data_IF_373638951045
#
_entry.id   IF_373638951045
#
_cell.length_a   1.000
_cell.length_b   1.000
_cell.length_c   1.000
_cell.angle_alpha   90.00
_cell.angle_beta   90.00
_cell.angle_gamma   90.00
#
_symmetry.space_group_name_H-M   'P 1'
#
loop_
_entity.id
_entity.type
_entity.pdbx_description
1 polymer ?
#
# COMPACT_ATOMS: atom_id res chain seq x y z
N UNK A 1 23.32 -24.20 0.21
CA UNK A 1 22.86 -23.48 -0.06
C UNK A 1 21.33 -23.45 -0.21
N UNK A 2 19.97 -24.02 0.98
CA UNK A 2 19.26 -24.18 1.00
C UNK A 2 18.28 -23.00 0.56
N UNK A 3 18.22 -22.74 -0.55
CA UNK A 3 16.84 -21.89 -0.79
C UNK A 3 15.00 -22.65 0.21
N UNK A 4 15.35 -22.34 1.36
CA UNK A 4 13.83 -23.04 1.87
C UNK A 4 12.50 -22.87 1.05
N UNK A 5 12.59 -23.99 0.29
CA UNK A 5 11.11 -24.17 -0.15
C UNK A 5 9.63 -23.95 0.30
N UNK A 6 9.01 -23.33 -0.15
CA UNK A 6 7.57 -22.42 0.11
C UNK A 6 6.62 -23.98 0.12
N UNK A 7 5.97 -24.07 1.62
CA UNK A 7 5.38 -24.98 2.33
C UNK A 7 3.85 -25.30 1.00
N UNK A 8 3.02 -25.82 1.05
CA UNK A 8 1.82 -26.14 0.74
C UNK A 8 1.14 -25.05 2.08
N UNK A 9 1.60 -24.89 2.76
CA UNK A 9 0.98 -23.94 3.91
C UNK A 9 1.24 -23.01 4.00
N UNK A 10 2.46 -22.73 3.43
CA UNK A 10 2.90 -21.12 2.81
C UNK A 10 2.09 -20.70 2.12
N UNK A 11 1.43 -21.24 0.83
CA UNK A 11 1.19 -21.03 -0.45
C UNK A 11 -0.56 -20.52 -0.05
N UNK A 12 -1.18 -21.42 1.24
CA UNK A 12 -2.28 -21.16 1.81
C UNK A 12 -2.33 -20.31 2.21
N UNK A 13 -1.42 -19.77 3.15
CA UNK A 13 -1.50 -18.01 3.35
C UNK A 13 -1.45 -16.89 2.23
N UNK A 14 -0.38 -16.96 1.73
CA UNK A 14 -0.24 -16.11 0.52
C UNK A 14 -1.53 -16.01 -0.34
N UNK A 15 -2.20 -16.94 -0.81
CA UNK A 15 -3.41 -16.89 -1.21
C UNK A 15 -4.53 -16.57 -0.51
N UNK A 16 -4.65 -16.71 0.59
CA UNK A 16 -5.88 -16.07 1.45
C UNK A 16 -5.41 -14.43 1.73
N UNK A 17 -4.09 -14.39 1.64
CA UNK A 17 -3.82 -12.70 2.41
C UNK A 17 -3.71 -12.13 0.70
N UNK A 18 -3.54 -12.69 -0.27
CA UNK A 18 -3.32 -12.20 -1.57
C UNK A 18 -4.88 -11.98 -1.77
N UNK A 19 -5.90 -12.78 -1.64
CA UNK A 19 -7.41 -12.95 -1.88
C UNK A 19 -8.14 -11.61 -1.28
N UNK A 20 -7.90 -11.67 0.34
CA UNK A 20 -8.57 -10.70 1.26
C UNK A 20 -8.11 -8.81 0.44
N UNK A 21 -6.30 -8.46 0.38
CA UNK A 21 -6.10 -7.66 -0.37
C UNK A 21 -6.70 -7.33 -1.24
N UNK A 22 -6.84 -8.35 -2.34
CA UNK A 22 -7.63 -8.31 -3.90
C UNK A 22 -8.82 -7.96 -3.78
N UNK A 23 -9.80 -8.49 -2.71
CA UNK A 23 -11.27 -8.13 -2.46
C UNK A 23 -11.28 -6.68 -1.63
N UNK A 24 -10.39 -6.74 -0.84
CA UNK A 24 -10.41 -5.12 -0.37
C UNK A 24 -10.38 -4.19 -1.74
N UNK A 25 -9.34 -4.29 -2.31
CA UNK A 25 -8.84 -3.19 -3.78
C UNK A 25 -10.45 -3.12 -4.37
N UNK A 26 -11.37 -4.24 -4.73
CA UNK A 26 -12.36 -4.14 -5.76
C UNK A 26 -13.44 -3.61 -5.03
N UNK A 27 -13.69 -3.59 -3.61
CA UNK A 27 -15.04 -3.56 -2.53
C UNK A 27 -14.59 -2.02 -2.76
N UNK A 28 -13.65 -2.14 -1.36
CA UNK A 28 -13.60 -0.71 -0.99
C UNK A 28 -13.04 0.29 -1.96
N UNK A 29 -12.15 -0.23 -3.02
CA UNK A 29 -12.22 0.84 -3.74
C UNK A 29 -13.24 1.33 -4.87
N UNK A 30 -14.42 0.42 -5.11
CA UNK A 30 -15.55 0.87 -6.06
C UNK A 30 -16.34 2.00 -4.63
N UNK A 31 -16.72 1.20 -3.54
CA UNK A 31 -17.41 2.05 -2.38
C UNK A 31 -17.24 3.62 -2.36
N UNK A 32 -15.78 3.47 -2.03
CA UNK A 32 -14.96 5.01 -1.55
C UNK A 32 -15.39 5.98 -3.39
N UNK A 33 -15.22 5.18 -4.32
CA UNK A 33 -15.24 6.32 -5.71
C UNK A 33 -17.09 6.86 -5.52
N UNK A 34 -17.72 5.75 -5.19
CA UNK A 34 -19.35 6.12 -4.95
C UNK A 34 -19.89 6.52 -4.00
N UNK A 35 -19.84 6.86 -3.12
CA UNK A 35 -20.28 6.91 -1.87
C UNK A 35 -19.57 8.10 -1.30
N UNK A 36 -18.32 9.01 -1.35
CA UNK A 36 -18.04 9.97 -0.69
C UNK A 36 -17.32 10.86 -2.03
N UNK A 37 -18.01 11.05 -3.24
CA UNK A 37 -17.08 11.95 -3.85
C UNK A 37 -16.72 13.28 -3.32
N UNK A 38 -16.97 14.01 -1.99
CA UNK A 38 -16.52 15.11 -1.55
C UNK A 38 -15.43 14.51 -0.64
N UNK A 39 -14.96 13.93 -0.01
CA UNK A 39 -14.42 12.99 0.25
C UNK A 39 -13.22 12.08 -0.22
N UNK A 40 -13.55 11.71 -1.59
CA UNK A 40 -12.85 10.88 -2.73
C UNK A 40 -11.74 12.03 -3.01
N UNK A 41 -11.26 13.33 -2.54
CA UNK A 41 -9.72 13.55 -3.04
C UNK A 41 -9.13 12.03 -3.07
N UNK A 42 -8.00 12.07 -3.95
CA UNK A 42 -6.97 10.95 -4.73
C UNK A 42 -6.19 10.69 -3.30
N UNK A 43 -6.26 11.13 -2.25
CA UNK A 43 -5.23 11.44 -1.38
C UNK A 43 -5.67 10.30 -0.21
N UNK A 44 -7.05 10.97 0.21
CA UNK A 44 -7.41 10.06 1.37
C UNK A 44 -7.89 8.42 1.06
N UNK A 45 -8.38 8.42 -0.01
CA UNK A 45 -8.75 7.00 -0.78
C UNK A 45 -7.55 6.64 -0.92
N UNK A 46 -6.55 6.88 -0.93
CA UNK A 46 -5.35 6.08 -1.53
C UNK A 46 -4.42 5.40 0.12
N UNK A 47 -4.75 6.93 0.07
CA UNK A 47 -3.36 6.79 1.85
C UNK A 47 -4.91 5.27 2.84
N UNK A 48 -5.94 5.42 2.83
CA UNK A 48 -6.70 4.40 3.52
C UNK A 48 -6.40 2.88 2.90
N UNK A 49 -7.03 3.12 0.98
CA UNK A 49 -6.51 1.56 0.60
C UNK A 49 -4.90 1.34 0.79
N UNK A 50 -3.91 1.77 0.55
CA UNK A 50 -2.74 1.78 0.62
C UNK A 50 -2.26 0.99 2.12
N UNK A 51 -2.70 2.25 3.50
CA UNK A 51 -2.66 1.59 4.63
C UNK A 51 -3.26 0.02 5.13
N UNK A 52 -4.50 -0.36 5.06
CA UNK A 52 -5.07 -1.45 5.03
C UNK A 52 -4.46 -2.65 3.89
N UNK A 53 -4.30 -2.12 2.77
CA UNK A 53 -3.38 -2.96 2.01
C UNK A 53 -2.16 -3.85 1.99
N UNK A 54 -1.20 -2.54 2.78
CA UNK A 54 -0.03 -2.58 3.34
C UNK A 54 0.02 -3.96 4.61
N UNK A 55 -1.08 -3.36 5.60
CA UNK A 55 -1.55 -4.15 6.96
C UNK A 55 -1.51 -5.29 6.38
N UNK A 56 -2.79 -5.86 5.49
CA UNK A 56 -2.90 -7.08 5.33
C UNK A 56 -1.63 -7.84 4.58
N UNK A 57 -1.10 -7.75 3.70
CA UNK A 57 0.40 -8.13 3.14
C UNK A 57 1.54 -8.33 4.20
N UNK A 58 1.79 -7.75 4.81
CA UNK A 58 2.08 -7.31 6.64
C UNK A 58 2.10 -8.43 7.48
N UNK A 59 0.48 -8.58 7.34
CA UNK A 59 -0.04 -9.84 8.41
C UNK A 59 0.59 -11.41 7.92
N UNK A 60 0.27 -11.06 6.10
CA UNK A 60 0.21 -12.35 5.92
C UNK A 60 2.32 -12.71 5.30
N UNK A 61 3.16 -11.80 5.61
CA UNK A 61 4.31 -12.15 5.45
C UNK A 61 4.86 -12.69 6.76
N UNK A 62 4.33 -12.43 8.41
CA UNK A 62 4.56 -12.54 9.93
C UNK A 62 4.60 -14.30 9.91
N UNK A 63 3.00 -14.83 9.27
CA UNK A 63 2.57 -16.40 8.68
C UNK A 63 3.43 -17.02 8.11
N UNK A 64 3.54 -16.06 6.85
CA UNK A 64 5.12 -16.50 5.60
C UNK A 64 6.33 -16.61 6.11
N UNK A 65 7.16 -16.62 6.95
CA UNK A 65 7.94 -16.16 7.49
C UNK A 65 9.12 -16.17 5.98
N UNK A 66 9.04 -16.09 5.07
CA UNK A 66 10.09 -16.37 3.72
C UNK A 66 9.95 -15.11 2.84
N UNK A 67 11.68 -14.84 2.40
CA UNK A 67 11.57 -14.22 1.58
C UNK A 67 10.56 -14.22 0.23
N UNK A 68 10.08 -13.19 -0.44
CA UNK A 68 9.03 -13.31 -1.62
C UNK A 68 7.69 -13.63 -1.23
N UNK A 69 7.42 -13.73 0.02
CA UNK A 69 6.04 -13.90 0.90
C UNK A 69 5.21 -12.55 -0.01
N UNK A 70 5.16 -10.97 0.23
CA UNK A 70 4.62 -10.21 0.25
C UNK A 70 4.75 -10.21 -1.21
N UNK A 71 6.00 -10.15 -2.13
CA UNK A 71 5.56 -10.15 -3.76
C UNK A 71 4.45 -11.18 -3.95
N UNK A 72 4.73 -12.01 -3.72
CA UNK A 72 3.66 -13.55 -4.51
C UNK A 72 2.01 -13.30 -3.70
N UNK A 73 2.11 -12.59 -2.30
CA UNK A 73 0.69 -11.86 -2.30
C UNK A 73 0.37 -10.79 -2.77
N UNK A 74 1.46 -9.78 -3.29
CA UNK A 74 0.96 -8.83 -4.31
C UNK A 74 0.33 -9.31 -5.52
N UNK A 75 1.41 -10.25 -6.23
CA UNK A 75 1.25 -10.69 -7.61
C UNK A 75 -0.18 -11.03 -7.65
N UNK A 76 -0.74 -11.58 -6.50
CA UNK A 76 -2.56 -12.37 -6.22
C UNK A 76 -3.11 -11.66 -6.07
N UNK A 77 -2.96 -10.60 -5.47
CA UNK A 77 -3.59 -9.30 -5.64
C UNK A 77 -3.81 -8.97 -7.06
N UNK A 78 -2.47 -8.49 -7.58
CA UNK A 78 -2.68 -7.81 -8.70
C UNK A 78 -3.20 -8.17 -9.91
N UNK A 79 -3.41 -10.03 -9.62
CA UNK A 79 -4.27 -10.90 -10.82
C UNK A 79 -5.25 -10.56 -10.81
N UNK A 80 -6.01 -10.93 -9.33
CA UNK A 80 -7.41 -10.76 -9.00
C UNK A 80 -8.04 -9.05 -9.36
N UNK A 81 -7.05 -8.11 -8.99
CA UNK A 81 -7.50 -7.03 -9.56
C UNK A 81 -7.65 -6.37 -10.89
N UNK A 82 -6.53 -7.36 -11.63
CA UNK A 82 -6.70 -7.04 -13.25
C UNK A 82 -7.86 -7.97 -13.82
N UNK A 83 -8.60 -8.84 -13.04
CA UNK A 83 -9.57 -9.49 -13.40
C UNK A 83 -10.64 -9.17 -12.61
N UNK A 84 -10.74 -7.99 -12.20
CA UNK A 84 -11.93 -7.46 -11.65
C UNK A 84 -13.18 -6.45 -12.38
N UNK A 85 -14.39 -6.41 -12.47
CA UNK A 85 -15.51 -5.78 -13.12
C UNK A 85 -15.10 -4.69 -13.64
N UNK A 86 -14.47 -4.04 -12.70
CA UNK A 86 -14.45 -2.44 -12.85
C UNK A 86 -13.64 -1.90 -13.88
N UNK A 87 -12.88 -2.94 -14.56
CA UNK A 87 -11.66 -2.63 -15.99
C UNK A 87 -10.54 -2.63 -15.37
N UNK A 88 -9.66 -2.76 -16.64
CA UNK A 88 -8.31 -2.92 -16.32
C UNK A 88 -7.94 -1.43 -16.59
N UNK A 89 -7.51 -1.27 -14.83
CA UNK A 89 -7.17 0.17 -14.56
C UNK A 89 -5.67 0.07 -14.29
N UNK A 90 -4.97 0.73 -15.15
CA UNK A 90 -3.11 0.68 -15.09
C UNK A 90 -2.75 0.53 -13.52
N UNK A 91 -3.13 2.15 -13.19
CA UNK A 91 -2.70 2.74 -11.85
C UNK A 91 -2.60 2.02 -11.03
N UNK A 92 -4.15 1.53 -10.19
CA UNK A 92 -3.79 0.44 -9.66
C UNK A 92 -2.98 -0.57 -9.43
N UNK A 93 -2.67 -1.40 -10.64
CA UNK A 93 -1.98 -2.76 -10.84
C UNK A 93 -0.71 -2.44 -10.48
N UNK A 94 -0.17 -0.74 -11.17
CA UNK A 94 1.41 -0.46 -10.77
C UNK A 94 1.55 -0.01 -8.96
N UNK A 95 0.97 0.18 -8.58
CA UNK A 95 1.05 0.84 -7.12
C UNK A 95 0.59 -0.49 -6.32
N UNK A 96 -0.22 -1.10 -6.69
CA UNK A 96 -0.18 -2.54 -5.71
C UNK A 96 1.35 -3.40 -5.88
N UNK A 97 2.08 -3.24 -7.06
CA UNK A 97 3.07 -4.13 -7.69
C UNK A 97 4.44 -3.24 -7.05
N UNK A 98 4.18 -2.31 -6.64
CA UNK A 98 5.01 -1.47 -6.08
C UNK A 98 5.16 -1.41 -5.04
N UNK A 99 4.25 -1.49 -4.13
CA UNK A 99 4.07 -1.58 -2.37
C UNK A 99 4.44 -3.07 -2.29
N UNK A 100 4.16 -3.79 -2.65
CA UNK A 100 4.64 -5.06 -2.80
C UNK A 100 6.49 -5.17 -2.70
N UNK A 101 6.45 -4.81 -3.71
CA UNK A 101 8.42 -4.62 -3.97
C UNK A 101 8.89 -3.68 -3.00
N UNK A 102 8.32 -2.71 -2.26
CA UNK A 102 8.76 -2.27 -1.44
C UNK A 102 8.83 -2.93 -0.16
N UNK A 103 8.27 -2.93 0.32
CA UNK A 103 7.91 -3.92 1.41
C UNK A 103 8.98 -5.25 1.32
N UNK A 104 8.77 -5.76 0.51
CA UNK A 104 9.60 -7.00 -0.04
C UNK A 104 10.89 -6.74 0.45
N UNK A 105 11.63 -5.50 -0.17
CA UNK A 105 13.13 -5.06 -0.46
C UNK A 105 13.22 -4.75 1.24
N UNK A 106 12.42 -3.85 2.11
CA UNK A 106 12.75 -3.97 3.35
C UNK A 106 12.33 -4.73 4.46
N UNK A 107 11.69 -5.80 3.97
CA UNK A 107 12.03 -7.00 4.62
C UNK A 107 12.78 -8.83 4.10
N UNK A 108 13.86 -8.21 2.79
CA UNK A 108 14.71 -9.10 2.57
C UNK A 108 16.12 -9.32 3.46
N UNK A 109 15.67 -10.03 4.04
CA UNK A 109 17.13 -10.60 5.18
C UNK A 109 16.89 -12.21 5.18
N UNK A 110 18.29 -12.44 5.69
CA UNK A 110 17.96 -13.74 6.22
C UNK A 110 17.98 -14.02 7.63
N UNK A 111 18.12 -12.87 8.70
CA UNK A 111 17.74 -13.16 10.06
C UNK A 111 16.17 -12.54 9.74
N UNK A 112 15.61 -12.99 10.73
CA UNK A 112 13.65 -13.16 10.98
C UNK A 112 13.23 -11.79 11.11
N UNK A 113 12.43 -10.79 10.88
CA UNK A 113 12.44 -9.60 10.80
C UNK A 113 11.95 -9.12 11.81
N UNK A 114 12.40 -7.85 12.05
CA UNK A 114 12.35 -7.14 13.39
C UNK A 114 10.85 -6.12 13.21
N UNK A 115 10.48 -5.70 14.20
CA UNK A 115 9.28 -4.82 14.43
C UNK A 115 9.73 -3.33 13.64
N UNK A 116 11.35 -2.88 13.52
CA UNK A 116 11.22 -1.77 12.47
C UNK A 116 11.15 -2.40 11.06
N UNK A 117 11.73 -2.86 10.82
CA UNK A 117 11.81 -3.52 9.32
C UNK A 117 10.13 -3.67 8.91
N UNK A 118 9.26 -4.33 10.26
CA UNK A 118 7.93 -4.08 9.23
C UNK A 118 7.67 -2.60 9.29
N UNK A 119 7.90 -1.20 10.33
CA UNK A 119 7.50 -0.23 10.15
C UNK A 119 8.43 0.14 8.94
N UNK A 120 9.26 0.18 8.74
CA UNK A 120 9.98 0.74 7.47
C UNK A 120 9.74 0.11 6.11
N UNK A 121 9.28 -1.50 6.16
CA UNK A 121 8.26 -1.65 5.19
C UNK A 121 6.84 -0.67 4.78
N UNK A 122 6.14 -1.13 6.06
CA UNK A 122 4.89 -0.16 5.61
C UNK A 122 5.41 1.37 5.37
N UNK A 123 5.94 2.12 5.27
CA UNK A 123 6.23 3.74 5.22
C UNK A 123 6.62 3.52 4.04
N UNK A 124 7.69 2.73 3.67
CA UNK A 124 8.10 2.74 2.15
C UNK A 124 6.82 2.18 1.00
N UNK A 125 6.23 1.64 1.35
CA UNK A 125 5.28 1.12 0.77
C UNK A 125 3.64 2.11 0.51
N UNK A 126 3.28 2.99 1.40
CA UNK A 126 2.60 3.97 1.44
C UNK A 126 3.12 5.65 1.33
N UNK A 127 4.56 5.56 1.51
CA UNK A 127 5.42 6.68 1.06
C UNK A 127 5.29 6.79 -0.42
N UNK A 128 5.70 5.67 -1.13
CA UNK A 128 5.29 5.60 -2.46
C UNK A 128 4.26 5.82 -3.52
N UNK A 129 2.98 6.30 -2.68
CA UNK A 129 1.92 6.79 -3.49
C UNK A 129 1.78 7.78 -3.23
N UNK A 130 2.59 8.49 -2.74
CA UNK A 130 2.90 10.44 -3.37
C UNK A 130 3.54 10.21 -4.69
N UNK A 131 4.91 9.27 -4.74
CA UNK A 131 5.65 9.64 -6.18
C UNK A 131 4.91 8.78 -6.91
N UNK A 132 4.03 7.91 -7.08
CA UNK A 132 3.04 6.80 -7.84
C UNK A 132 2.06 8.05 -8.56
N UNK A 133 1.89 8.83 -8.07
CA UNK A 133 1.03 10.00 -8.58
C UNK A 133 1.62 11.06 -9.53
N UNK A 134 2.71 11.17 -9.70
CA UNK A 134 3.66 11.80 -10.49
C UNK A 134 3.84 10.97 -11.41
N UNK A 135 4.07 10.12 -11.24
CA UNK A 135 5.15 8.69 -12.65
C UNK A 135 3.30 8.34 -13.34
N UNK A 136 2.36 8.24 -12.78
CA UNK A 136 1.06 7.77 -13.21
C UNK A 136 0.59 8.99 -14.39
N UNK A 137 0.23 9.97 -13.88
CA UNK A 137 -0.23 11.51 -14.27
C UNK A 137 0.87 11.44 -15.78
N UNK A 138 2.30 11.74 -15.70
CA UNK A 138 3.41 11.49 -16.54
C UNK A 138 3.08 10.96 -17.78
N UNK A 139 2.95 9.42 -17.49
CA UNK A 139 2.73 8.28 -18.31
C UNK A 139 1.56 7.73 -18.81
N UNK A 140 0.57 8.17 -17.88
CA UNK A 140 -1.33 8.04 -18.53
C UNK A 140 -1.33 9.32 -19.32
N UNK A 141 -1.13 10.29 -18.89
CA UNK A 141 -1.95 11.62 -19.29
C UNK A 141 -0.88 12.45 -19.99
N UNK A 142 0.05 12.10 -19.89
CA UNK A 142 1.06 13.35 -20.47
C UNK A 142 1.51 14.63 -19.89
N UNK A 143 0.89 14.88 -19.04
CA UNK A 143 0.89 16.17 -18.41
C UNK A 143 2.09 16.57 -17.09
N UNK A 144 2.27 17.66 -17.69
CA UNK A 144 3.32 18.12 -16.58
C UNK A 144 3.39 18.30 -15.19
N UNK A 145 4.58 18.14 -14.43
CA UNK A 145 4.87 17.95 -13.53
C UNK A 145 4.09 19.07 -12.77
N UNK A 146 4.39 20.08 -13.23
CA UNK A 146 4.17 21.51 -12.60
C UNK A 146 2.19 21.49 -12.24
N UNK A 147 1.55 21.24 -13.76
CA UNK A 147 0.26 20.73 -13.27
C UNK A 147 -0.58 19.57 -12.29
N UNK A 148 0.61 18.57 -11.67
CA UNK A 148 0.39 17.55 -10.81
C UNK A 148 0.94 17.92 -9.43
N UNK A 149 1.38 19.16 -9.39
CA UNK A 149 1.76 20.05 -8.22
C UNK A 149 0.95 20.90 -8.08
N UNK A 150 0.46 21.57 -8.90
CA UNK A 150 -0.44 22.86 -8.82
C UNK A 150 -1.68 22.33 -7.61
N UNK A 151 -1.82 21.16 -8.76
CA UNK A 151 -3.14 20.09 -8.28
C UNK A 151 -3.37 19.79 -7.31
N UNK A 152 -1.79 19.36 -6.75
CA UNK A 152 -2.06 18.64 -5.36
C UNK A 152 -2.07 19.63 -4.28
N UNK A 153 -1.33 20.90 -4.66
CA UNK A 153 -1.58 22.08 -3.87
C UNK A 153 -2.67 22.70 -3.67
N UNK A 154 -3.41 22.20 -4.29
CA UNK A 154 -4.87 22.99 -4.44
C UNK A 154 -5.85 21.79 -3.53
N UNK A 155 -5.88 20.66 -4.03
CA UNK A 155 -6.15 19.18 -2.91
C UNK A 155 -5.69 19.68 -1.44
N UNK A 156 -4.67 19.90 -1.45
CA UNK A 156 -4.52 20.02 0.28
C UNK A 156 -4.70 20.95 0.27
N UNK A 157 -4.27 22.66 0.08
CA UNK A 157 -5.16 23.60 0.61
C UNK A 157 -6.71 23.57 1.31
N UNK A 158 -7.13 22.87 -0.04
CA UNK A 158 -8.76 22.46 0.66
C UNK A 158 -8.74 21.38 1.80
N UNK A 159 -7.98 20.62 2.07
CA UNK A 159 -7.95 19.85 3.01
C UNK A 159 -7.42 20.13 4.73
N UNK A 160 -6.61 21.22 3.71
CA UNK A 160 -5.95 21.54 5.28
C UNK A 160 -6.36 22.93 5.80
N UNK A 161 -7.22 23.39 5.04
CA UNK A 161 -7.53 25.18 5.21
C UNK A 161 -6.35 25.83 5.13
N UNK A 162 -5.13 25.98 4.64
CA UNK A 162 -4.22 26.65 4.78
C UNK A 162 -3.90 27.91 3.23
N UNK A 163 -3.51 28.55 2.78
CA UNK A 163 -3.15 29.25 1.72
C UNK A 163 -2.66 28.65 0.97
N UNK A 164 -2.93 28.79 -0.38
CA UNK A 164 -1.85 28.49 -1.62
C UNK A 164 -0.43 28.77 -1.30
N UNK A 165 -0.72 29.44 -0.95
CA UNK A 165 0.94 30.50 -0.51
C UNK A 165 2.23 29.72 0.32
N UNK A 166 1.31 28.52 0.48
CA UNK A 166 2.06 27.19 1.89
C UNK A 166 2.30 26.53 1.38
N UNK A 167 2.08 26.15 -0.37
CA UNK A 167 2.93 25.38 -1.21
C UNK A 167 3.57 23.76 -0.47
N UNK A 168 4.65 24.41 -0.11
CA UNK A 168 5.91 23.66 0.09
C UNK A 168 5.49 22.81 1.93
N UNK A 169 4.72 23.41 2.89
CA UNK A 169 4.49 23.09 3.85
C UNK A 169 2.89 21.96 3.99
N UNK A 170 2.26 22.60 3.03
CA UNK A 170 1.22 21.69 2.40
C UNK A 170 1.24 20.50 2.09
N UNK A 171 2.54 20.54 0.96
CA UNK A 171 3.20 18.66 0.64
C UNK A 171 3.88 18.20 1.14
N UNK A 172 4.37 19.14 2.18
CA UNK A 172 5.50 18.38 3.72
C UNK A 172 4.41 17.54 4.94
N UNK A 173 3.40 18.52 5.09
CA UNK A 173 2.45 17.87 5.58
C UNK A 173 2.19 16.45 5.10
N UNK A 174 1.35 16.63 4.26
CA UNK A 174 0.55 15.30 3.10
C UNK A 174 1.66 14.44 3.10
N UNK A 175 2.71 14.75 2.92
CA UNK A 175 3.87 13.49 2.56
C UNK A 175 3.85 12.83 4.15
N UNK A 176 4.13 13.35 5.49
CA UNK A 176 4.41 13.28 6.63
C UNK A 176 3.10 12.22 7.49
N UNK A 177 1.84 12.79 6.81
CA UNK A 177 0.83 12.00 7.18
C UNK A 177 0.77 10.37 6.20
N UNK A 178 1.34 10.16 5.01
CA UNK A 178 1.70 9.16 4.39
C UNK A 178 3.01 8.21 5.40
N UNK A 179 3.55 8.61 5.50
CA UNK A 179 4.71 8.35 6.17
C UNK A 179 4.15 7.71 7.81
N UNK A 180 3.48 8.65 8.40
CA UNK A 180 2.75 8.15 9.96
C UNK A 180 1.78 7.21 9.61
N UNK A 181 1.07 6.84 8.42
CA UNK A 181 0.28 5.89 8.10
C UNK A 181 0.77 4.53 8.15
N UNK A 182 2.09 5.04 7.54
CA UNK A 182 2.50 3.37 6.72
C UNK A 182 3.49 2.46 7.75
N UNK A 183 4.00 3.47 8.52
CA UNK A 183 4.23 3.44 9.97
C UNK A 183 3.60 2.42 10.84
N UNK A 184 2.28 3.23 11.36
CA UNK A 184 1.33 2.62 11.79
C UNK A 184 0.68 1.26 11.31
N UNK A 185 0.42 1.43 9.78
CA UNK A 185 -0.07 -0.24 9.19
C UNK A 185 1.33 -1.01 9.24
N UNK A 186 2.71 -0.83 9.39
CA UNK A 186 3.47 -1.68 9.69
C UNK A 186 3.76 -2.31 11.04
N UNK A 187 3.42 -1.34 11.99
CA UNK A 187 3.42 -1.78 13.12
C UNK A 187 2.30 -2.09 13.73
N UNK A 188 1.37 -2.17 13.38
CA UNK A 188 0.01 -2.81 13.20
C UNK A 188 -0.24 -4.24 13.22
N UNK A 189 0.45 -4.32 12.02
CA UNK A 189 0.95 -6.08 10.91
C UNK A 189 1.74 -6.63 11.84
N UNK A 190 2.57 -6.12 12.50
CA UNK A 190 3.38 -6.61 13.48
C UNK A 190 2.68 -6.92 14.56
N UNK A 191 1.99 -6.39 15.53
CA UNK A 191 1.51 -6.71 16.90
C UNK A 191 0.48 -7.82 16.47
N UNK A 192 -0.46 -7.55 15.56
CA UNK A 192 -1.37 -8.53 14.86
C UNK A 192 -1.16 -10.05 14.67
N UNK A 193 0.31 -10.17 13.69
CA UNK A 193 0.86 -11.24 13.51
C UNK A 193 1.02 -12.26 14.63
N UNK A 194 1.58 -11.21 15.53
CA UNK A 194 2.08 -11.90 16.88
C UNK A 194 0.84 -12.07 17.86
N UNK A 195 0.07 -11.28 17.79
CA UNK A 195 -1.05 -11.72 19.06
C UNK A 195 -2.05 -13.26 18.08
N UNK A 196 -2.22 -12.90 17.11
CA UNK A 196 -2.80 -13.99 16.30
C UNK A 196 -2.17 -15.28 16.44
N UNK A 197 -0.73 -15.42 16.39
CA UNK A 197 0.17 -16.71 16.60
C UNK A 197 -0.06 -17.15 17.96
N UNK A 198 -0.14 -16.18 18.86
CA UNK A 198 -0.05 -16.25 20.15
C UNK A 198 -1.16 -17.01 20.52
N UNK A 199 -2.29 -17.13 19.87
CA UNK A 199 -3.71 -17.60 20.38
C UNK A 199 -3.69 -18.75 19.24
N UNK A 200 -3.02 -19.40 18.18
CA UNK A 200 -3.14 -20.20 17.52
C UNK A 200 -2.27 -21.52 18.05
N UNK A 201 -1.15 -20.91 18.66
CA UNK A 201 -0.15 -22.17 19.13
C UNK A 201 -0.62 -22.44 20.56
#
# INVERSE_FOLDING_TARGET
>A
MKFSTFTVRDWVYVAVFGALWGALEMTLGAYLHVLFPPIANTFFTGLIMAGIGVAIALVGRYFVNRPGAVLSIGIITTLLKVLSLGGIKIGPVVAILAEAILMELALLSKAPPTRWRYVLAGTLAVGWNFFHKFVMMRLLYGKGITEVYLKMVEDGSQALGLDIGYAVAIIGVLFLFRVAVGAAAGWLAWRLGRLVARRIA
#
